data_IF_653452357244
#
_entry.id   IF_653452357244
#
_cell.length_a   1.000
_cell.length_b   1.000
_cell.length_c   1.000
_cell.angle_alpha   90.00
_cell.angle_beta   90.00
_cell.angle_gamma   90.00
#
_symmetry.space_group_name_H-M   'P 1'
#
loop_
_entity.id
_entity.type
_entity.pdbx_description
1 polymer ?
#
# COMPACT_ATOMS: atom_id res chain seq x y z
N UNK A 1 -6.77 3.25 22.23
CA UNK A 1 -5.76 3.02 21.21
C UNK A 1 -5.78 1.24 20.70
N UNK A 2 -5.79 1.04 19.45
CA UNK A 2 -6.51 -0.49 19.10
C UNK A 2 -5.31 -1.02 19.37
N UNK A 3 -5.52 -2.18 20.23
CA UNK A 3 -4.40 -3.06 20.76
C UNK A 3 -4.14 -4.15 19.65
N UNK A 4 -4.88 -4.43 18.39
CA UNK A 4 -5.08 -5.53 17.30
C UNK A 4 -5.51 -4.98 16.28
N UNK A 5 -4.63 -4.40 15.22
CA UNK A 5 -5.40 -4.46 14.22
C UNK A 5 -4.50 -5.09 13.02
N UNK A 6 -4.97 -6.16 12.06
CA UNK A 6 -4.09 -7.02 11.02
C UNK A 6 -4.45 -6.07 9.86
N UNK A 7 -3.66 -6.39 8.71
CA UNK A 7 -3.69 -5.75 7.31
C UNK A 7 -3.39 -4.03 7.40
N UNK A 8 -3.45 -3.55 6.59
CA UNK A 8 -3.10 -2.45 6.07
C UNK A 8 -3.99 -1.21 7.20
N UNK A 9 -3.22 -0.63 7.63
CA UNK A 9 -3.81 0.49 9.21
C UNK A 9 -3.98 1.94 7.57
N UNK A 10 -5.73 1.94 7.24
CA UNK A 10 -6.42 2.69 6.75
C UNK A 10 -6.01 4.44 7.21
N UNK A 11 -5.59 4.23 8.40
CA UNK A 11 -6.07 5.62 9.11
C UNK A 11 -4.18 6.03 8.83
N UNK A 12 -3.54 5.46 8.76
CA UNK A 12 -2.44 5.66 8.65
C UNK A 12 -2.22 6.40 6.95
N UNK A 13 -2.83 5.85 6.05
CA UNK A 13 -3.24 6.02 4.89
C UNK A 13 -3.78 7.51 4.78
N UNK A 14 -4.54 7.70 5.26
CA UNK A 14 -5.48 8.74 5.47
C UNK A 14 -4.95 10.38 5.65
N UNK A 15 -4.31 9.95 7.12
CA UNK A 15 -3.57 10.99 7.55
C UNK A 15 -2.41 11.38 6.51
N UNK A 16 -1.27 10.55 6.10
CA UNK A 16 -0.69 10.28 4.86
C UNK A 16 -1.20 11.58 3.66
N UNK A 17 -2.49 10.89 3.18
CA UNK A 17 -3.13 11.71 2.05
C UNK A 17 -3.20 12.91 2.61
N UNK A 18 -3.92 13.53 3.51
CA UNK A 18 -3.96 14.25 4.03
C UNK A 18 -2.47 15.74 4.18
N UNK A 19 -1.16 14.89 4.16
CA UNK A 19 -0.26 15.25 4.41
C UNK A 19 0.15 15.69 5.60
N UNK A 20 -0.53 15.25 6.43
CA UNK A 20 -0.11 15.25 7.71
C UNK A 20 0.85 14.55 8.10
N UNK A 21 2.05 14.94 8.49
CA UNK A 21 3.24 14.26 9.79
C UNK A 21 2.88 13.11 10.22
N UNK A 22 2.82 11.72 9.96
CA UNK A 22 2.40 10.35 10.82
C UNK A 22 3.40 10.19 11.71
N UNK A 23 3.33 9.94 12.67
CA UNK A 23 4.25 9.16 13.66
C UNK A 23 3.31 8.08 13.69
N UNK A 24 4.38 6.62 13.71
CA UNK A 24 3.31 5.37 14.46
C UNK A 24 4.51 4.40 14.26
N UNK A 25 3.31 2.80 15.14
CA UNK A 25 4.35 1.98 15.62
C UNK A 25 4.97 1.12 14.56
N UNK A 26 6.08 0.79 14.53
CA UNK A 26 6.70 -0.48 13.81
C UNK A 26 5.48 -1.12 13.46
N UNK A 27 4.47 -1.69 14.48
CA UNK A 27 3.55 -2.38 14.00
C UNK A 27 2.62 -1.94 12.68
N UNK A 28 2.14 -0.66 13.30
CA UNK A 28 1.03 0.14 12.68
C UNK A 28 1.41 0.30 10.63
N UNK A 29 2.60 0.20 10.38
CA UNK A 29 3.16 0.79 9.51
C UNK A 29 3.93 -0.59 8.63
N UNK A 30 3.72 -2.02 9.01
CA UNK A 30 4.61 -3.42 9.29
C UNK A 30 3.93 -3.41 7.51
N UNK A 31 2.59 -3.33 6.92
CA UNK A 31 1.99 -3.21 5.58
C UNK A 31 2.43 -2.28 5.04
N UNK A 32 2.94 -1.76 4.80
CA UNK A 32 3.19 -0.53 4.25
C UNK A 32 4.64 -0.63 3.43
N UNK A 33 4.79 0.10 2.02
CA UNK A 33 6.48 0.18 1.55
C UNK A 33 6.73 1.12 1.86
N UNK A 34 6.82 1.83 2.83
CA UNK A 34 7.31 3.29 3.50
C UNK A 34 8.81 3.13 4.31
N UNK A 35 9.80 4.26 3.64
CA UNK A 35 10.85 4.51 4.42
C UNK A 35 10.76 5.34 5.84
N UNK A 36 11.61 4.71 7.12
CA UNK A 36 11.24 5.66 8.17
C UNK A 36 12.41 6.90 8.00
N UNK A 37 11.54 7.94 8.53
CA UNK A 37 12.47 8.90 8.56
C UNK A 37 11.97 9.80 7.11
N UNK A 38 11.43 9.41 5.87
CA UNK A 38 10.95 10.47 5.14
C UNK A 38 9.62 10.41 4.60
N UNK A 39 9.05 9.21 4.41
CA UNK A 39 7.39 9.56 4.47
C UNK A 39 6.66 9.04 5.29
N UNK A 40 6.86 8.61 6.58
CA UNK A 40 6.67 8.39 7.85
C UNK A 40 7.87 8.28 8.89
N UNK A 41 7.06 8.73 10.15
CA UNK A 41 8.43 8.49 11.43
C UNK A 41 7.76 7.47 11.91
N UNK A 42 9.03 6.33 12.67
CA UNK A 42 8.28 4.96 13.31
C UNK A 42 8.64 5.24 14.75
N UNK A 43 7.89 5.27 15.36
CA UNK A 43 8.75 4.86 17.21
C UNK A 43 7.43 4.11 17.90
N UNK A 44 8.26 3.44 18.99
CA UNK A 44 7.86 2.05 19.34
C UNK A 44 7.90 2.29 21.04
N UNK A 45 8.55 3.30 21.79
CA UNK A 45 8.21 3.60 23.13
C UNK A 45 8.30 4.97 23.20
N UNK A 46 7.12 5.45 24.14
CA UNK A 46 6.67 6.55 24.29
C UNK A 46 7.57 7.91 24.64
N UNK A 47 9.53 7.60 24.77
CA UNK A 47 9.69 8.63 24.83
C UNK A 47 10.49 8.91 23.21
N UNK A 48 10.39 7.88 22.66
CA UNK A 48 10.56 7.91 20.92
C UNK A 48 9.52 8.71 20.73
N UNK A 49 8.55 8.60 20.61
CA UNK A 49 7.18 9.39 20.06
C UNK A 49 7.10 11.06 20.71
N UNK A 50 7.77 11.17 22.13
CA UNK A 50 7.66 12.26 22.42
C UNK A 50 8.83 13.06 22.15
N UNK A 51 9.88 12.65 21.92
CA UNK A 51 10.99 12.94 20.94
C UNK A 51 10.70 13.90 19.57
N UNK A 52 9.95 12.26 18.59
CA UNK A 52 10.04 13.06 17.71
C UNK A 52 8.67 14.06 17.34
N UNK A 53 7.85 14.19 17.92
CA UNK A 53 6.37 15.10 18.40
C UNK A 53 7.42 16.02 18.37
N UNK A 54 8.47 16.46 19.69
CA UNK A 54 9.20 17.88 19.74
C UNK A 54 9.62 18.12 18.24
N UNK A 55 10.47 17.38 17.65
CA UNK A 55 11.31 17.43 16.58
C UNK A 55 10.27 18.39 15.42
N UNK A 56 9.20 17.60 15.11
CA UNK A 56 8.31 17.96 14.15
C UNK A 56 7.87 19.04 14.55
N UNK A 57 7.08 19.79 15.92
CA UNK A 57 7.37 20.52 16.07
C UNK A 57 7.93 21.86 16.13
N UNK A 58 9.34 21.58 16.19
CA UNK A 58 10.34 22.43 16.21
C UNK A 58 11.06 22.75 14.49
N UNK A 59 10.90 21.80 14.05
CA UNK A 59 11.34 21.55 13.09
C UNK A 59 10.04 21.84 11.61
N UNK A 60 9.96 23.16 11.43
CA UNK A 60 9.02 23.48 10.38
C UNK A 60 8.95 22.73 8.91
N UNK A 61 10.16 23.09 8.52
CA UNK A 61 10.50 23.11 7.25
C UNK A 61 10.63 21.48 6.81
N UNK A 62 11.01 20.81 7.77
CA UNK A 62 11.31 19.22 7.53
C UNK A 62 9.61 18.61 8.11
N UNK A 63 9.13 18.81 8.93
CA UNK A 63 7.87 18.60 9.31
C UNK A 63 6.83 18.77 8.20
N UNK A 64 7.14 20.07 7.33
CA UNK A 64 6.25 19.54 5.43
C UNK A 64 7.07 18.97 4.99
N UNK A 65 8.57 18.73 5.25
CA UNK A 65 8.78 17.66 4.20
C UNK A 65 8.17 16.40 3.93
N UNK A 66 8.07 16.06 5.47
CA UNK A 66 7.77 14.92 5.65
C UNK A 66 6.40 14.49 5.41
N UNK A 67 5.29 15.15 5.53
CA UNK A 67 3.65 15.11 5.40
C UNK A 67 3.50 14.98 3.84
N UNK A 68 4.40 16.14 2.85
CA UNK A 68 4.39 15.93 1.61
C UNK A 68 5.29 14.68 1.07
N UNK A 69 6.42 14.26 1.64
CA UNK A 69 6.45 12.59 1.02
C UNK A 69 5.73 11.55 1.49
N UNK A 70 5.02 11.82 2.74
CA UNK A 70 4.06 10.86 2.71
C UNK A 70 2.76 10.85 1.97
N UNK A 71 1.84 12.17 1.61
CA UNK A 71 1.38 12.55 0.65
C UNK A 71 1.26 11.56 -0.66
N UNK A 72 2.55 11.91 -1.19
CA UNK A 72 2.91 11.80 -2.12
C UNK A 72 3.23 9.62 -2.58
N UNK A 73 3.54 9.23 -1.32
CA UNK A 73 3.51 7.64 -0.97
C UNK A 73 2.58 7.34 -1.22
N UNK A 74 1.09 8.11 -0.99
CA UNK A 74 -0.03 7.66 -0.84
C UNK A 74 -0.61 7.80 -2.28
N UNK A 75 -0.23 8.81 -3.49
CA UNK A 75 -0.99 9.23 -4.38
C UNK A 75 0.09 7.91 -5.48
N UNK A 76 1.18 7.86 -5.10
CA UNK A 76 1.51 6.48 -6.29
C UNK A 76 1.49 5.16 -5.83
N UNK A 77 0.98 4.68 -4.41
CA UNK A 77 1.00 3.42 -4.40
C UNK A 77 -0.55 2.61 -3.82
N UNK A 78 -1.31 4.05 -3.40
CA UNK A 78 -2.60 3.73 -3.07
C UNK A 78 -3.86 4.25 -3.69
N UNK A 79 -3.40 4.73 -5.45
CA UNK A 79 -4.37 5.17 -6.08
C UNK A 79 -5.72 4.09 -6.61
N UNK A 80 -6.49 4.81 -6.30
CA UNK A 80 -7.89 3.24 -6.70
C UNK A 80 -7.68 3.17 -7.86
N UNK A 81 -7.92 4.06 -9.54
CA UNK A 81 -7.93 4.20 -10.65
C UNK A 81 -6.54 3.00 -10.86
N UNK A 82 -5.56 3.37 -10.16
CA UNK A 82 -4.32 2.16 -10.92
C UNK A 82 -4.28 1.43 -10.05
N UNK A 83 -4.77 0.53 -8.97
CA UNK A 83 -5.05 -0.41 -8.25
C UNK A 83 -6.22 -1.09 -9.46
N UNK A 84 -7.36 -0.69 -9.67
CA UNK A 84 -8.33 -1.25 -10.40
C UNK A 84 -7.95 -1.93 -11.91
N UNK A 85 -7.20 -0.69 -12.56
CA UNK A 85 -6.79 -1.08 -13.87
C UNK A 85 -6.01 -2.06 -13.94
N UNK A 86 -5.16 -2.30 -12.52
CA UNK A 86 -4.20 -3.35 -12.48
C UNK A 86 -4.85 -4.76 -12.12
N UNK A 87 -6.03 -5.00 -11.41
CA UNK A 87 -6.87 -6.35 -11.14
C UNK A 87 -7.61 -6.45 -12.32
N UNK A 88 -8.01 -5.44 -13.32
CA UNK A 88 -8.70 -5.61 -14.36
C UNK A 88 -7.89 -6.38 -15.72
N UNK A 89 -6.32 -6.26 -15.91
CA UNK A 89 -5.70 -7.04 -16.45
C UNK A 89 -5.57 -8.12 -15.75
N UNK A 90 -5.42 -8.52 -14.74
CA UNK A 90 -4.94 -9.35 -13.82
C UNK A 90 -6.41 -10.59 -14.36
N UNK A 91 -7.58 -9.94 -14.41
CA UNK A 91 -8.84 -11.02 -14.67
C UNK A 91 -9.09 -10.95 -16.06
N UNK A 92 -8.59 -10.25 -17.00
CA UNK A 92 -8.94 -10.45 -18.53
C UNK A 92 -7.41 -11.42 -18.90
N UNK A 93 -6.86 -11.32 -18.22
CA UNK A 93 -5.64 -12.51 -18.18
C UNK A 93 -5.98 -14.14 -18.16
N UNK A 94 -6.36 -13.76 -16.85
CA UNK A 94 -7.20 -15.08 -16.45
C UNK A 94 -8.08 -15.78 -17.24
N UNK A 95 -9.08 -14.82 -17.65
CA UNK A 95 -10.37 -15.68 -18.45
C UNK A 95 -9.80 -16.06 -20.00
N UNK A 96 -8.39 -15.33 -20.62
CA UNK A 96 -7.83 -15.55 -21.94
C UNK A 96 -7.31 -16.85 -21.74
N UNK A 97 -6.72 -17.13 -20.76
CA UNK A 97 -5.88 -17.70 -20.55
C UNK A 97 -7.06 -19.70 -20.62
N UNK A 98 -7.95 -19.29 -19.99
CA UNK A 98 -8.67 -20.45 -19.87
C UNK A 98 -9.36 -20.54 -21.16
N UNK A 99 -9.81 -19.62 -21.26
CA UNK A 99 -10.27 -19.81 -23.14
C UNK A 99 -9.52 -20.54 -24.28
N UNK A 100 -7.92 -20.50 -23.88
CA UNK A 100 -7.27 -21.17 -25.06
C UNK A 100 -7.08 -22.11 -23.98
N UNK A 101 -7.14 -22.82 -23.09
CA UNK A 101 -7.20 -24.11 -22.32
C UNK A 101 -8.49 -24.80 -22.94
N UNK A 102 -9.43 -24.19 -23.02
CA UNK A 102 -11.30 -24.36 -23.37
C UNK A 102 -10.77 -25.39 -25.01
N UNK A 103 -10.58 -23.60 -26.10
CA UNK A 103 -10.34 -24.45 -27.40
C UNK A 103 -9.44 -25.65 -27.81
N UNK A 104 -8.04 -25.57 -26.78
CA UNK A 104 -7.35 -27.09 -27.11
C UNK A 104 -7.85 -27.96 -27.03
N UNK A 105 -8.37 -28.28 -25.78
CA UNK A 105 -8.95 -29.25 -25.45
C UNK A 105 -10.85 -29.74 -26.30
N UNK A 106 -11.08 -28.83 -27.36
CA UNK A 106 -12.07 -28.90 -27.77
C UNK A 106 -11.69 -29.08 -29.24
N UNK A 107 -10.74 -29.58 -29.77
CA UNK A 107 -10.01 -29.39 -31.54
C UNK A 107 -10.26 -30.81 -31.65
N UNK A 108 -11.73 -30.90 -33.01
CA UNK A 108 -12.54 -31.99 -33.46
C UNK A 108 -11.14 -32.98 -34.37
N UNK A 109 -10.39 -33.92 -33.70
CA UNK A 109 -9.66 -34.28 -34.43
C UNK A 109 -9.01 -35.58 -34.05
N UNK A 110 -9.41 -36.19 -33.15
CA UNK A 110 -9.55 -37.77 -32.38
C UNK A 110 -9.97 -38.66 -32.32
N UNK A 111 -11.05 -38.83 -33.25
CA UNK A 111 -11.95 -39.90 -33.55
C UNK A 111 -11.45 -40.68 -35.20
N UNK A 112 -10.59 -41.39 -34.69
CA UNK A 112 -10.34 -42.36 -35.59
C UNK A 112 -9.02 -43.17 -35.42
N UNK A 113 -9.67 -44.73 -35.55
CA UNK A 113 -8.89 -46.01 -34.76
C UNK A 113 -9.41 -46.57 -33.86
N UNK A 114 -10.87 -47.28 -33.40
CA UNK A 114 -10.62 -48.35 -33.75
C UNK A 114 -12.14 -49.14 -33.26
#
# INVERSE_FOLDING_TARGET
PISYGVGIQNKVLEAMACATPVIASQQAVSALSVEAGKEILVADNPLDFANKVITLLEEREWRDSVGRAGRQYVERNHDWTILAARLEEVYTLSLNHQLKSTIEATEPGKFMEI
#
